data_IF_474687600968
#
_entry.id   IF_474687600968
#
_cell.length_a   1.000
_cell.length_b   1.000
_cell.length_c   1.000
_cell.angle_alpha   90.00
_cell.angle_beta   90.00
_cell.angle_gamma   90.00
#
_symmetry.space_group_name_H-M   'P 1'
#
loop_
_entity.id
_entity.type
_entity.pdbx_description
1 polymer ?
#
# COMPACT_ATOMS: atom_id res chain seq x y z
N UNK A 1 22.21 5.13 1.21
CA UNK A 1 21.88 3.62 2.49
C UNK A 1 21.77 3.05 1.24
N UNK A 2 21.88 1.69 1.34
CA UNK A 2 21.90 0.82 1.00
C UNK A 2 20.60 0.06 1.39
N UNK A 3 19.47 -0.52 0.61
CA UNK A 3 18.29 -0.76 1.21
C UNK A 3 18.91 -2.22 1.41
N UNK A 4 18.74 -2.85 2.32
CA UNK A 4 19.37 -4.39 2.61
C UNK A 4 17.70 -4.86 2.00
N UNK A 5 18.07 -5.53 0.51
CA UNK A 5 17.27 -6.18 0.10
C UNK A 5 16.70 -7.96 0.62
N UNK A 6 16.75 -8.16 1.75
CA UNK A 6 16.39 -8.94 2.63
C UNK A 6 15.41 -9.06 3.67
N UNK A 7 15.15 -7.96 4.02
CA UNK A 7 14.14 -7.74 4.91
C UNK A 7 12.59 -7.49 4.08
N UNK A 8 11.61 -8.16 4.59
CA UNK A 8 10.29 -8.01 4.61
C UNK A 8 9.64 -6.95 4.56
N UNK A 9 9.07 -5.99 4.02
CA UNK A 9 8.52 -4.47 3.97
C UNK A 9 7.30 -4.26 4.06
N UNK A 10 6.51 -3.47 4.95
CA UNK A 10 5.41 -3.09 4.83
C UNK A 10 4.80 -1.94 4.10
N UNK A 11 4.45 -2.06 3.03
CA UNK A 11 4.18 -0.27 2.00
C UNK A 11 2.50 0.21 2.63
N UNK A 12 2.66 1.44 2.96
CA UNK A 12 1.88 2.46 3.80
C UNK A 12 1.40 3.27 2.82
N UNK A 13 0.62 2.72 1.27
CA UNK A 13 0.16 3.65 0.31
C UNK A 13 -1.57 3.95 0.61
N UNK A 14 -1.94 4.96 -0.42
CA UNK A 14 -3.67 5.07 -0.46
C UNK A 14 -3.84 6.33 0.01
N UNK A 15 -4.63 6.90 0.59
CA UNK A 15 -4.91 8.17 0.96
C UNK A 15 -4.11 8.84 1.68
N UNK A 16 -3.42 10.06 0.82
CA UNK A 16 -2.18 11.14 1.58
C UNK A 16 -2.78 12.58 2.32
N UNK A 17 -4.39 12.14 2.40
CA UNK A 17 -4.97 13.68 2.73
C UNK A 17 -4.70 13.93 4.22
N UNK A 18 -6.10 14.55 5.35
CA UNK A 18 -5.15 15.46 6.27
C UNK A 18 -5.77 14.14 7.50
N UNK A 19 -5.69 12.69 7.12
CA UNK A 19 -5.57 11.26 7.93
C UNK A 19 -4.42 10.97 8.46
N UNK A 20 -3.85 11.01 9.72
CA UNK A 20 -3.23 10.43 10.57
C UNK A 20 -3.03 9.15 10.53
N UNK A 21 -3.73 8.04 9.75
CA UNK A 21 -3.86 6.61 10.08
C UNK A 21 -2.49 5.81 10.07
N UNK A 22 -2.10 6.33 9.16
CA UNK A 22 -0.62 5.82 9.22
C UNK A 22 0.33 5.49 10.75
N UNK A 23 -0.02 7.06 11.50
CA UNK A 23 0.66 6.95 12.02
C UNK A 23 0.24 6.22 13.52
N UNK A 24 -0.65 4.89 13.95
CA UNK A 24 -0.94 4.04 14.92
C UNK A 24 -0.47 3.14 14.43
N UNK A 25 -0.01 2.41 12.82
CA UNK A 25 0.41 1.51 11.87
C UNK A 25 2.25 1.78 12.13
N UNK A 26 2.18 2.77 11.65
CA UNK A 26 4.31 3.33 12.49
C UNK A 26 4.57 3.21 14.21
N UNK A 27 3.88 3.41 14.49
CA UNK A 27 4.21 3.52 15.98
C UNK A 27 4.39 1.48 16.11
N UNK A 28 3.16 0.78 16.20
CA UNK A 28 3.43 -0.69 16.12
C UNK A 28 4.48 -1.34 15.38
N UNK A 29 4.64 -1.16 14.28
CA UNK A 29 5.43 -1.58 13.43
C UNK A 29 7.03 -1.40 14.03
N UNK A 30 7.18 -0.16 14.07
CA UNK A 30 8.76 0.28 14.73
C UNK A 30 8.80 -0.39 16.51
N UNK A 31 7.62 -0.33 17.17
CA UNK A 31 7.81 -1.27 18.24
C UNK A 31 8.42 -2.78 18.13
N UNK A 32 7.70 -3.32 17.01
CA UNK A 32 7.72 -4.78 16.69
C UNK A 32 9.39 -4.78 16.02
N UNK A 33 10.10 -3.71 15.63
CA UNK A 33 11.32 -4.12 14.34
C UNK A 33 10.75 -4.69 13.29
N UNK A 34 9.46 -4.29 12.49
CA UNK A 34 9.25 -4.33 11.07
C UNK A 34 9.48 -3.33 10.42
N UNK A 35 10.08 -3.63 9.35
CA UNK A 35 10.21 -2.54 8.20
C UNK A 35 8.90 -2.31 7.45
N UNK A 36 9.04 -1.00 7.64
CA UNK A 36 7.73 -0.23 6.87
C UNK A 36 8.35 0.69 5.66
N UNK A 37 7.54 1.12 5.19
CA UNK A 37 7.64 2.08 3.57
C UNK A 37 6.25 3.38 4.01
N UNK A 38 6.83 4.54 4.08
CA UNK A 38 5.99 5.66 4.32
C UNK A 38 5.90 6.58 2.83
N UNK A 39 4.88 6.51 1.87
CA UNK A 39 4.93 7.95 1.07
C UNK A 39 4.87 8.89 1.68
N UNK A 40 4.41 9.23 2.35
CA UNK A 40 4.07 10.66 3.35
C UNK A 40 5.61 11.51 2.93
N UNK A 41 5.24 12.98 1.99
CA UNK A 41 6.55 13.67 2.12
C UNK A 41 6.02 15.12 2.55
N UNK A 42 6.51 15.62 3.66
CA UNK A 42 5.76 17.12 4.16
C UNK A 42 6.11 18.19 2.70
N UNK A 43 7.41 17.94 2.44
CA UNK A 43 7.53 19.44 1.33
C UNK A 43 8.28 18.53 0.09
N UNK A 44 7.76 18.67 -1.34
CA UNK A 44 7.64 17.96 -2.23
C UNK A 44 8.77 18.36 -2.71
N UNK A 45 8.78 19.89 -2.85
CA UNK A 45 9.38 20.65 -3.30
C UNK A 45 10.99 20.82 -3.12
N UNK A 46 10.92 20.87 -1.78
CA UNK A 46 12.26 20.48 -0.91
C UNK A 46 12.98 19.08 -0.90
N UNK A 47 11.89 18.27 -1.46
CA UNK A 47 12.32 16.40 -1.29
C UNK A 47 12.87 16.46 -3.11
N UNK A 48 12.08 16.86 -3.92
CA UNK A 48 12.93 17.07 -5.41
C UNK A 48 14.19 17.99 -5.33
N UNK A 49 14.46 18.65 -5.14
CA UNK A 49 15.31 19.71 -5.06
C UNK A 49 16.60 18.87 -4.04
N UNK A 50 16.73 18.31 -3.39
CA UNK A 50 17.66 17.48 -2.73
C UNK A 50 17.53 16.24 -3.40
N UNK A 51 16.80 16.04 -3.75
CA UNK A 51 17.05 14.17 -5.58
C UNK A 51 18.13 14.79 -6.57
N UNK A 52 17.43 16.24 -7.05
CA UNK A 52 18.65 16.67 -7.90
C UNK A 52 19.96 16.64 -7.82
N UNK A 53 20.04 16.90 -6.21
CA UNK A 53 21.56 17.66 -5.50
C UNK A 53 22.26 16.14 -5.36
N UNK A 54 21.36 15.33 -5.59
CA UNK A 54 21.87 13.47 -5.62
C UNK A 54 21.62 13.79 -3.61
N UNK A 55 21.41 14.31 -2.83
CA UNK A 55 21.35 13.78 -1.22
C UNK A 55 20.16 13.38 -1.23
N UNK A 56 19.28 12.65 -1.88
CA UNK A 56 18.48 11.55 -1.90
C UNK A 56 17.94 11.26 -2.64
N UNK A 57 17.20 9.69 -2.85
CA UNK A 57 16.70 9.25 -3.99
C UNK A 57 15.29 9.92 -4.16
N UNK A 58 15.02 9.80 -5.46
CA UNK A 58 13.71 10.54 -6.23
C UNK A 58 12.47 10.09 -5.62
N UNK A 59 11.90 10.85 -4.96
CA UNK A 59 10.72 10.61 -4.20
C UNK A 59 9.70 9.37 -4.78
N UNK A 60 9.15 9.77 -6.19
CA UNK A 60 8.69 9.41 -7.25
C UNK A 60 8.92 7.67 -7.93
N UNK A 61 10.77 7.69 -7.57
CA UNK A 61 11.60 6.34 -7.68
C UNK A 61 11.16 5.82 -6.64
N UNK A 62 11.46 6.18 -5.59
CA UNK A 62 11.27 5.35 -4.06
C UNK A 62 10.10 5.08 -4.09
N UNK A 63 9.01 5.40 -4.29
CA UNK A 63 7.36 5.42 -3.91
C UNK A 63 7.29 3.91 -4.94
N UNK A 64 7.46 4.21 -6.16
CA UNK A 64 7.47 2.98 -7.36
C UNK A 64 8.03 1.83 -6.93
N UNK A 65 9.00 2.31 -6.47
CA UNK A 65 9.98 0.67 -5.93
C UNK A 65 9.50 0.00 -5.01
N UNK A 66 8.99 0.69 -3.80
CA UNK A 66 7.94 -0.05 -2.99
C UNK A 66 6.41 -0.47 -2.96
N UNK A 67 5.92 0.23 -4.18
CA UNK A 67 4.83 -0.07 -4.79
C UNK A 67 4.95 -1.64 -5.08
N UNK A 68 6.31 -1.51 -6.07
CA UNK A 68 6.35 -2.95 -6.73
C UNK A 68 7.30 -3.86 -5.93
N UNK A 69 7.98 -3.55 -4.85
CA UNK A 69 8.98 -4.58 -3.95
C UNK A 69 8.56 -4.92 -2.42
N UNK A 70 7.49 -4.06 -1.87
CA UNK A 70 7.21 -4.27 -1.20
C UNK A 70 5.93 -5.95 -0.74
N UNK A 71 6.21 -6.09 0.68
CA UNK A 71 5.48 -7.85 0.47
C UNK A 71 4.59 -7.49 0.73
N UNK A 72 4.18 -6.47 1.45
CA UNK A 72 2.70 -6.17 2.04
C UNK A 72 2.33 -5.13 1.88
N UNK A 73 1.12 -4.78 1.10
CA UNK A 73 0.54 -3.27 0.68
C UNK A 73 -0.48 -2.68 1.17
N UNK A 74 -0.62 -1.85 2.28
CA UNK A 74 -1.74 -1.29 2.75
C UNK A 74 -2.03 -0.45 2.18
N UNK A 75 -3.32 -0.18 1.29
CA UNK A 75 -4.26 0.66 0.09
C UNK A 75 -5.48 0.87 1.37
N UNK A 76 -5.97 2.12 2.00
CA UNK A 76 -7.07 2.55 2.32
C UNK A 76 -7.21 3.65 0.89
N UNK A 77 -8.34 3.84 0.90
CA UNK A 77 -9.45 4.82 -0.06
C UNK A 77 -10.44 5.56 1.27
N UNK A 78 -9.95 6.62 1.72
CA UNK A 78 -10.83 6.84 2.78
C UNK A 78 -11.92 8.15 2.71
N UNK A 79 -13.20 8.33 3.53
CA UNK A 79 -14.18 8.96 3.07
C UNK A 79 -13.63 10.45 2.94
N UNK A 80 -12.74 10.87 3.72
CA UNK A 80 -12.43 12.24 3.77
C UNK A 80 -11.02 12.87 2.42
N UNK A 81 -11.19 11.63 1.55
CA UNK A 81 -10.50 12.27 0.54
C UNK A 81 -11.51 12.06 -1.03
N UNK A 82 -11.05 12.60 -2.11
CA UNK A 82 -11.26 12.31 -3.47
C UNK A 82 -10.72 10.87 -3.80
N UNK A 83 -9.34 10.70 -3.60
CA UNK A 83 -9.09 9.55 -3.36
C UNK A 83 -9.10 8.76 -5.03
N UNK A 84 -9.04 10.31 -5.76
CA UNK A 84 -8.71 9.52 -7.65
C UNK A 84 -7.18 9.18 -7.96
N UNK A 85 -6.39 9.78 -6.97
CA UNK A 85 -5.06 9.62 -7.55
C UNK A 85 -4.81 7.60 -6.77
N UNK A 86 -5.25 7.83 -5.85
CA UNK A 86 -5.06 6.05 -4.70
C UNK A 86 -6.24 5.42 -5.43
N UNK A 87 -7.05 5.47 -5.89
CA UNK A 87 -7.83 4.23 -6.88
C UNK A 87 -6.99 4.29 -8.16
N UNK A 88 -6.80 5.25 -8.80
CA UNK A 88 -5.76 4.57 -9.80
C UNK A 88 -4.50 3.85 -9.52
N UNK A 89 -3.40 4.51 -8.29
CA UNK A 89 -2.62 3.45 -7.86
C UNK A 89 -3.20 2.11 -7.44
N UNK A 90 -3.94 2.10 -7.00
CA UNK A 90 -4.47 0.74 -6.39
C UNK A 90 -4.75 -0.02 -7.73
N UNK A 91 -5.38 0.45 -8.36
CA UNK A 91 -5.33 -0.84 -10.04
C UNK A 91 -3.97 -1.07 -10.45
N UNK A 92 -3.27 0.14 -10.33
CA UNK A 92 -1.76 -0.71 -10.08
C UNK A 92 -1.34 -1.69 -9.52
N UNK A 93 -1.95 -1.14 -8.48
CA UNK A 93 -0.82 -2.44 -7.21
C UNK A 93 -1.60 -4.10 -7.53
N UNK A 94 -3.23 -3.83 -7.70
CA UNK A 94 -3.76 -5.25 -8.10
C UNK A 94 -3.30 -5.71 -9.18
N UNK A 95 -2.41 -5.25 -10.22
CA UNK A 95 -2.18 -5.77 -11.24
C UNK A 95 -0.99 -6.52 -11.17
N UNK A 96 0.25 -5.19 -10.27
CA UNK A 96 1.38 -5.53 -9.73
C UNK A 96 1.34 -6.84 -9.32
N UNK A 97 0.48 -7.46 -8.12
CA UNK A 97 0.17 -8.55 -7.41
C UNK A 97 -0.50 -9.69 -8.03
N UNK A 98 -1.36 -9.10 -8.67
CA UNK A 98 -1.61 -10.44 -9.61
C UNK A 98 -0.74 -11.31 -10.68
N UNK A 99 0.59 -10.70 -11.35
CA UNK A 99 1.36 -10.10 -11.94
C UNK A 99 2.48 -11.06 -10.80
N UNK A 100 2.81 -11.09 -9.91
CA UNK A 100 3.74 -11.61 -9.17
C UNK A 100 3.25 -13.00 -8.56
N UNK A 101 2.00 -13.05 -8.43
CA UNK A 101 1.34 -14.40 -7.73
C UNK A 101 1.38 -15.22 -9.45
N UNK A 102 1.33 -14.72 -10.37
CA UNK A 102 1.50 -15.57 -11.47
C UNK A 102 2.89 -16.31 -11.88
N UNK A 103 4.01 -15.23 -11.58
CA UNK A 103 5.49 -15.85 -11.40
C UNK A 103 6.20 -16.39 -10.00
N UNK A 104 5.29 -16.98 -9.42
CA UNK A 104 5.65 -17.95 -7.95
C UNK A 104 6.42 -16.90 -7.39
N UNK A 105 5.94 -15.44 -7.13
CA UNK A 105 6.32 -14.73 -6.18
C UNK A 105 5.06 -14.38 -5.05
N UNK A 106 5.71 -13.56 -3.46
CA UNK A 106 4.42 -13.74 -2.55
C UNK A 106 4.45 -12.04 -2.17
N UNK A 107 3.14 -11.54 -2.93
CA UNK A 107 2.87 -9.50 -2.56
C UNK A 107 1.86 -10.24 -2.16
N UNK A 108 1.44 -9.49 -0.70
CA UNK A 108 -0.21 -9.38 -0.44
C UNK A 108 -0.43 -7.74 -0.27
N UNK A 109 -1.99 -7.88 -0.72
CA UNK A 109 -2.40 -6.17 -0.96
C UNK A 109 -3.55 -6.69 0.35
N UNK A 110 -4.05 -5.26 0.88
CA UNK A 110 -4.75 -4.95 1.47
C UNK A 110 -5.22 -4.05 1.55
N UNK A 111 -6.90 -3.75 1.22
CA UNK A 111 -7.41 -2.71 0.55
C UNK A 111 -8.47 -2.96 1.42
N UNK A 112 -8.77 -1.13 1.58
CA UNK A 112 -10.11 -0.49 2.46
C UNK A 112 -10.34 0.45 1.42
N UNK A 113 -11.49 0.64 0.99
CA UNK A 113 -12.42 1.46 -0.20
C UNK A 113 -13.38 2.03 0.84
N UNK A 114 -13.84 3.48 1.39
CA UNK A 114 -14.99 3.57 1.60
C UNK A 114 -15.80 4.24 0.52
N UNK A 115 -17.41 3.28 1.09
CA UNK A 115 -18.36 3.58 -0.29
C UNK A 115 -18.45 4.85 -0.44
N UNK A 116 -18.45 5.73 0.41
CA UNK A 116 -18.98 7.68 0.13
C UNK A 116 -17.95 8.32 0.00
N UNK A 117 -17.54 9.52 -0.14
CA UNK A 117 -16.64 10.83 -0.37
C UNK A 117 -17.15 11.82 0.20
N UNK A 118 -17.04 11.91 1.75
CA UNK A 118 -17.14 13.46 2.66
C UNK A 118 -16.59 14.10 2.84
N UNK A 119 -15.49 14.18 2.19
CA UNK A 119 -14.40 15.40 1.86
C UNK A 119 -15.34 16.96 1.86
N UNK A 120 -15.60 17.97 2.97
CA UNK A 120 -16.17 18.78 2.75
C UNK A 120 -15.41 20.00 2.28
N UNK A 121 -14.66 19.60 1.71
CA UNK A 121 -13.62 21.16 1.41
C UNK A 121 -13.74 20.83 -0.52
N UNK A 122 -14.90 19.60 -0.54
CA UNK A 122 -15.27 19.91 -2.04
C UNK A 122 -16.48 19.61 -2.24
N UNK A 123 -16.53 19.88 -3.71
CA UNK A 123 -18.31 20.35 -3.92
C UNK A 123 -18.80 18.58 -4.48
N UNK A 124 -20.39 19.39 -3.98
CA UNK A 124 -21.27 18.05 -4.56
C UNK A 124 -20.81 17.04 -5.28
N UNK A 125 -20.70 17.73 -6.62
CA UNK A 125 -20.11 17.10 -7.74
C UNK A 125 -18.94 15.97 -7.86
N UNK A 126 -18.22 16.87 -7.46
CA UNK A 126 -16.49 16.02 -7.10
C UNK A 126 -16.92 14.66 -6.18
N UNK A 127 -17.44 14.79 -4.90
CA UNK A 127 -17.93 13.84 -4.00
C UNK A 127 -18.64 12.45 -4.41
N UNK A 128 -19.73 13.43 -5.24
CA UNK A 128 -20.66 12.12 -6.27
C UNK A 128 -19.76 11.56 -7.32
N UNK A 129 -18.95 12.16 -7.76
CA UNK A 129 -17.66 11.31 -8.88
C UNK A 129 -17.18 10.07 -8.02
N UNK A 130 -16.66 11.00 -6.87
CA UNK A 130 -15.50 10.02 -6.29
C UNK A 130 -16.22 8.89 -5.50
N UNK A 131 -17.29 8.90 -5.20
CA UNK A 131 -18.09 7.68 -4.99
C UNK A 131 -18.77 6.65 -5.74
N UNK A 132 -18.74 7.58 -7.02
CA UNK A 132 -18.87 6.39 -8.02
C UNK A 132 -17.58 5.71 -8.65
N UNK A 133 -16.60 6.31 -8.53
CA UNK A 133 -15.39 5.94 -8.94
C UNK A 133 -15.09 4.76 -7.70
N UNK A 134 -15.11 4.73 -6.44
CA UNK A 134 -14.89 3.86 -5.17
C UNK A 134 -15.74 2.72 -5.64
N UNK A 135 -17.05 3.05 -5.74
CA UNK A 135 -18.08 1.84 -6.09
C UNK A 135 -17.50 0.73 -7.57
N UNK A 136 -17.06 1.68 -8.36
CA UNK A 136 -16.40 0.74 -9.86
C UNK A 136 -15.12 -0.06 -9.66
N UNK A 137 -14.05 0.89 -8.67
CA UNK A 137 -13.19 0.08 -8.67
C UNK A 137 -13.40 -1.04 -7.01
N UNK A 138 -14.15 -0.67 -6.03
CA UNK A 138 -14.40 -1.93 -4.77
C UNK A 138 -15.00 -2.99 -5.55
N UNK A 139 -16.18 -3.07 -6.96
CA UNK A 139 -16.85 -3.74 -7.50
C UNK A 139 -15.82 -4.91 -8.64
N UNK A 140 -14.79 -4.13 -9.09
CA UNK A 140 -13.36 -4.89 -9.43
C UNK A 140 -12.96 -5.53 -8.44
N UNK A 141 -12.37 -4.91 -7.38
CA UNK A 141 -11.56 -5.01 -6.39
C UNK A 141 -12.13 -6.77 -5.98
N UNK A 142 -13.52 -7.12 -5.71
CA UNK A 142 -14.23 -8.04 -5.17
C UNK A 142 -14.27 -9.39 -6.17
N UNK A 143 -13.65 -9.14 -7.47
CA UNK A 143 -13.55 -10.26 -7.97
C UNK A 143 -12.26 -10.53 -7.95
N UNK A 144 -11.30 -9.93 -7.45
CA UNK A 144 -9.72 -10.28 -7.32
C UNK A 144 -9.34 -10.93 -5.92
N UNK A 145 -10.49 -10.68 -4.81
CA UNK A 145 -10.45 -11.13 -3.88
C UNK A 145 -10.37 -12.69 -4.11
N UNK A 146 -10.71 -13.70 -4.91
CA UNK A 146 -10.63 -15.16 -5.21
C UNK A 146 -8.57 -15.13 -5.17
N UNK A 147 -8.23 -14.35 -5.26
CA UNK A 147 -6.38 -14.48 -5.01
C UNK A 147 -6.27 -14.35 -3.56
N UNK A 148 -5.65 -15.57 -2.43
CA UNK A 148 -5.56 -15.43 -1.54
C UNK A 148 -4.67 -14.03 -1.14
N UNK A 149 -4.05 -13.63 -2.07
CA UNK A 149 -2.97 -12.66 -1.88
C UNK A 149 -3.55 -11.21 -1.81
N UNK A 150 -5.05 -10.81 -2.13
CA UNK A 150 -5.69 -9.71 -2.14
C UNK A 150 -6.98 -9.88 -0.97
N UNK A 151 -6.73 -8.83 -0.25
CA UNK A 151 -7.76 -8.50 0.84
C UNK A 151 -8.40 -7.39 0.51
N UNK A 152 -9.73 -7.46 0.77
CA UNK A 152 -10.85 -6.05 0.90
C UNK A 152 -10.88 -6.23 2.62
N UNK A 153 -10.74 -5.52 3.27
CA UNK A 153 -11.42 -5.15 4.61
C UNK A 153 -12.32 -4.07 4.51
N UNK A 154 -13.49 -4.05 5.43
CA UNK A 154 -14.09 -2.90 5.95
C UNK A 154 -13.63 -1.59 7.18
N UNK A 155 -12.41 -1.40 7.53
CA UNK A 155 -12.19 -1.27 8.53
C UNK A 155 -10.62 -0.93 8.85
N UNK A 156 -10.27 0.26 9.30
CA UNK A 156 -8.72 0.32 9.24
C UNK A 156 -8.04 -0.82 10.47
N UNK A 157 -9.03 -1.26 11.55
CA UNK A 157 -8.55 -1.91 12.55
C UNK A 157 -8.43 -3.24 12.03
N UNK A 158 -9.86 -3.88 10.91
CA UNK A 158 -9.28 -5.23 10.41
C UNK A 158 -7.89 -4.82 9.35
N UNK A 159 -7.68 -3.64 8.61
CA UNK A 159 -6.35 -3.45 7.65
C UNK A 159 -5.33 -3.95 9.04
N UNK A 160 -5.23 -3.26 10.06
CA UNK A 160 -3.90 -3.44 11.39
C UNK A 160 -3.83 -5.00 11.53
N UNK A 161 -4.45 -5.88 12.25
CA UNK A 161 -4.83 -6.91 12.33
C UNK A 161 -4.21 -7.58 11.34
N UNK A 162 -5.19 -7.84 10.12
CA UNK A 162 -4.32 -8.53 8.88
C UNK A 162 -3.19 -7.88 8.25
N UNK A 163 -2.45 -7.12 8.08
CA UNK A 163 -0.94 -6.39 7.97
C UNK A 163 -0.35 -7.12 8.83
N UNK A 164 -0.38 -7.19 10.29
CA UNK A 164 0.51 -8.54 10.96
C UNK A 164 0.55 -10.17 10.11
N UNK A 165 -0.88 -10.55 9.63
CA UNK A 165 -1.08 -12.28 9.65
C UNK A 165 -0.27 -12.06 8.19
N UNK A 166 -0.66 -11.00 7.41
CA UNK A 166 -0.08 -11.17 5.99
C UNK A 166 1.72 -10.91 6.31
N UNK A 167 2.15 -10.08 7.02
CA UNK A 167 3.56 -10.00 7.63
C UNK A 167 4.39 -11.47 8.11
N UNK A 168 3.73 -11.94 8.86
CA UNK A 168 4.00 -13.08 9.32
C UNK A 168 4.16 -14.29 7.76
N UNK A 169 2.96 -14.15 6.95
CA UNK A 169 3.44 -14.98 5.73
C UNK A 169 3.98 -14.86 5.01
N UNK A 170 4.33 -13.63 4.56
CA UNK A 170 5.91 -13.14 3.85
C UNK A 170 7.02 -13.67 4.34
N UNK A 171 6.97 -13.40 5.51
CA UNK A 171 8.28 -14.06 6.20
C UNK A 171 8.60 -15.65 6.06
N UNK A 172 7.57 -16.16 6.41
CA UNK A 172 7.71 -17.77 6.40
C UNK A 172 7.71 -18.08 4.87
N UNK A 173 6.99 -17.26 3.92
CA UNK A 173 6.89 -17.82 1.97
C UNK A 173 8.33 -17.62 1.96
N UNK A 174 9.18 -16.45 2.48
CA UNK A 174 11.02 -16.01 2.16
C UNK A 174 11.49 -16.69 2.59
N UNK A 175 11.36 -17.31 3.76
CA UNK A 175 12.04 -18.26 4.59
C UNK A 175 11.78 -19.65 3.99
N UNK A 176 10.64 -19.92 3.41
CA UNK A 176 10.91 -21.70 2.58
C UNK A 176 11.68 -21.76 1.44
N UNK A 177 11.25 -20.20 0.86
CA UNK A 177 11.86 -20.09 -0.70
C UNK A 177 13.52 -20.06 -0.47
N UNK A 178 14.25 -19.80 0.99
CA UNK A 178 15.58 -19.40 0.86
C UNK A 178 16.12 -21.13 0.89
N UNK A 179 15.21 -21.70 1.91
CA UNK A 179 15.70 -23.37 1.64
C UNK A 179 15.67 -24.34 0.58
N UNK A 180 14.22 -23.93 0.43
CA UNK A 180 14.64 -24.64 -1.13
C UNK A 180 15.52 -24.16 -1.90
N UNK A 181 15.96 -22.93 -2.62
CA UNK A 181 17.39 -22.72 -3.14
C UNK A 181 18.22 -23.48 -2.54
N UNK A 182 18.51 -23.41 -1.49
CA UNK A 182 20.01 -24.41 -0.41
C UNK A 182 20.00 -25.33 -1.08
N UNK A 183 18.82 -26.56 -1.40
CA UNK A 183 18.55 -27.46 -1.64
C UNK A 183 18.90 -28.04 -2.83
N UNK A 184 18.45 -26.99 -3.85
CA UNK A 184 18.99 -27.10 -5.32
C UNK A 184 20.36 -27.15 -6.11
#
# INVERSE_FOLDING_TARGET
MEISHNEVTIGLFGTCDNIKWRDPFMKAYGEKGISYFNPMIDDWSERLELSRKGLCPNPTEEENYYLKNAEVILFPVLEDSLGHGSLGELGFSINTVMRRILNGENQFLIALIDDTCTDERKNAEQRKDSTKNRALVKSKLIKCVSYPSIVLVNTLDEMFKMSFEMYDLAIKAKTYKEVLLKRA
#
